data_IF_040235645840
#
_entry.id   IF_040235645840
#
_cell.length_a   1.000
_cell.length_b   1.000
_cell.length_c   1.000
_cell.angle_alpha   90.00
_cell.angle_beta   90.00
_cell.angle_gamma   90.00
#
_symmetry.space_group_name_H-M   'P 1'
#
loop_
_entity.id
_entity.type
_entity.pdbx_description
1 polymer ?
#
# COMPACT_ATOMS: atom_id res chain seq x y z
N UNK A 1 -4.12 2.92 -24.97
CA UNK A 1 -4.80 2.54 -24.44
C UNK A 1 -5.99 4.04 -23.86
N UNK A 2 -6.43 4.88 -23.98
CA UNK A 2 -7.03 5.76 -23.29
C UNK A 2 -7.43 5.95 -22.33
N UNK A 3 -8.10 5.05 -21.97
CA UNK A 3 -8.29 4.47 -20.53
C UNK A 3 -6.75 4.76 -19.67
N UNK A 4 -5.81 4.40 -20.06
CA UNK A 4 -4.37 4.43 -19.32
C UNK A 4 -4.07 6.11 -19.29
N UNK A 5 -4.17 6.38 -20.44
CA UNK A 5 -3.47 7.64 -20.54
C UNK A 5 -4.97 8.72 -19.60
N UNK A 6 -5.71 8.76 -20.08
CA UNK A 6 -7.12 9.79 -19.35
C UNK A 6 -6.23 9.29 -16.85
N UNK A 7 -5.98 8.20 -16.85
CA UNK A 7 -6.51 7.47 -15.33
C UNK A 7 -4.77 8.44 -14.92
N UNK A 8 -3.51 8.07 -15.74
CA UNK A 8 -2.33 8.43 -15.10
C UNK A 8 -2.30 9.88 -15.12
N UNK A 9 -3.38 10.22 -16.15
CA UNK A 9 -3.09 12.34 -15.50
C UNK A 9 -4.42 12.74 -14.38
N UNK A 10 -5.15 11.91 -13.80
CA UNK A 10 -5.55 12.05 -12.37
C UNK A 10 -4.72 11.92 -11.45
N UNK A 11 -3.31 10.99 -11.22
CA UNK A 11 -2.30 10.77 -10.15
C UNK A 11 -1.42 11.74 -9.80
N UNK A 12 -1.53 11.90 -8.25
CA UNK A 12 -1.03 13.01 -8.20
C UNK A 12 0.80 12.63 -7.93
N UNK A 13 0.93 11.59 -7.63
CA UNK A 13 1.94 10.68 -7.33
C UNK A 13 2.79 9.63 -8.02
N UNK A 14 3.95 9.49 -8.67
CA UNK A 14 3.95 8.18 -9.65
C UNK A 14 4.88 7.56 -9.23
N UNK A 15 6.12 8.14 -8.12
CA UNK A 15 6.84 7.85 -7.42
C UNK A 15 7.15 7.44 -6.20
N UNK A 16 8.24 7.18 -5.60
CA UNK A 16 8.60 6.77 -4.09
C UNK A 16 8.76 8.30 -3.32
N UNK A 17 8.18 8.35 -2.04
CA UNK A 17 8.40 9.59 -1.35
C UNK A 17 10.29 9.92 -1.88
N UNK A 18 10.05 11.48 -1.29
CA UNK A 18 11.89 12.15 -1.72
C UNK A 18 12.49 11.65 -0.62
N UNK A 19 12.10 11.19 0.32
CA UNK A 19 13.33 10.66 1.27
C UNK A 19 13.55 9.69 1.20
N UNK A 20 13.06 8.71 0.61
CA UNK A 20 12.93 7.41 0.25
C UNK A 20 14.17 7.37 -1.15
N UNK A 21 13.74 8.13 -1.90
CA UNK A 21 14.44 8.38 -3.52
C UNK A 21 16.17 8.99 -3.15
N UNK A 22 16.38 9.70 -2.23
CA UNK A 22 17.41 9.98 -2.25
C UNK A 22 18.47 9.43 -1.22
N UNK A 23 17.68 8.17 -0.70
CA UNK A 23 18.60 7.04 -0.08
C UNK A 23 19.54 6.26 -0.76
N UNK A 24 20.79 6.50 -0.75
CA UNK A 24 21.61 5.52 -1.68
C UNK A 24 21.37 3.87 -1.67
N UNK A 25 21.15 3.34 -0.26
CA UNK A 25 20.79 2.11 0.20
C UNK A 25 19.58 1.78 0.91
N UNK A 26 18.86 1.06 0.60
CA UNK A 26 17.66 0.96 0.88
C UNK A 26 17.02 -0.25 1.17
N UNK A 27 16.57 -0.84 2.58
CA UNK A 27 16.47 -1.87 2.85
C UNK A 27 15.15 -2.24 2.77
N UNK A 28 14.66 -3.10 1.87
CA UNK A 28 13.01 -3.39 2.20
C UNK A 28 12.60 -4.57 2.77
N UNK A 29 11.68 -4.72 2.80
CA UNK A 29 10.68 -5.68 3.74
C UNK A 29 9.45 -5.96 3.27
N UNK A 30 8.89 -7.23 3.31
CA UNK A 30 7.86 -7.50 2.52
C UNK A 30 7.01 -8.36 3.48
N UNK A 31 5.56 -7.63 3.76
CA UNK A 31 5.37 -8.51 5.10
C UNK A 31 3.56 -9.50 4.41
N UNK A 32 3.70 -10.38 4.26
CA UNK A 32 2.63 -11.20 3.44
C UNK A 32 1.63 -11.20 4.95
N UNK A 33 0.14 -11.62 4.82
CA UNK A 33 -0.82 -12.09 5.39
C UNK A 33 -0.76 -13.14 6.45
N UNK A 34 0.09 -13.72 6.33
CA UNK A 34 0.12 -14.98 6.67
C UNK A 34 -0.43 -15.27 8.14
N UNK A 35 -1.03 -15.99 8.42
CA UNK A 35 -1.43 -16.29 10.24
C UNK A 35 -0.04 -16.31 11.18
N UNK A 36 1.20 -17.06 10.59
CA UNK A 36 2.02 -17.09 11.46
C UNK A 36 3.04 -16.19 11.56
N UNK A 37 2.69 -14.92 11.39
CA UNK A 37 3.19 -13.47 12.34
C UNK A 37 2.51 -13.43 13.73
N UNK A 38 1.17 -13.95 13.97
CA UNK A 38 0.56 -13.99 14.78
C UNK A 38 1.74 -14.02 16.47
N UNK A 39 2.28 -14.69 16.37
CA UNK A 39 3.02 -15.23 17.65
C UNK A 39 4.06 -15.24 17.19
N UNK A 40 5.18 -13.57 16.38
CA UNK A 40 6.31 -13.89 15.88
C UNK A 40 6.91 -12.76 16.69
N UNK A 41 6.36 -11.65 17.35
CA UNK A 41 6.18 -10.24 17.66
C UNK A 41 7.45 -9.77 17.28
N UNK A 42 7.51 -10.26 15.53
CA UNK A 42 8.56 -9.23 14.96
C UNK A 42 8.34 -7.68 14.48
N UNK A 43 7.63 -6.77 14.91
CA UNK A 43 6.33 -5.65 14.85
C UNK A 43 8.05 -4.72 14.92
N UNK A 44 8.46 -4.24 15.75
CA UNK A 44 9.97 -3.60 16.24
C UNK A 44 10.97 -3.98 14.74
N UNK A 45 11.22 -5.17 14.82
CA UNK A 45 12.33 -5.26 13.69
C UNK A 45 11.75 -4.93 12.42
N UNK A 46 10.69 -5.26 11.83
CA UNK A 46 9.84 -5.04 10.27
C UNK A 46 10.19 -3.32 10.27
N UNK A 47 10.11 -2.97 11.18
CA UNK A 47 9.21 -0.92 11.22
C UNK A 47 11.15 -0.48 11.20
N UNK A 48 12.09 -1.56 11.14
CA UNK A 48 13.74 -0.75 11.24
C UNK A 48 13.64 -0.81 9.87
N UNK A 49 13.11 -1.57 8.53
CA UNK A 49 13.36 -1.40 7.43
C UNK A 49 12.83 -0.11 6.87
N UNK A 50 14.35 0.51 5.84
CA UNK A 50 13.59 1.69 4.71
C UNK A 50 12.40 1.70 4.78
N UNK A 51 11.56 0.22 3.65
CA UNK A 51 10.86 0.12 3.44
C UNK A 51 9.80 -1.17 3.60
N UNK A 52 8.75 -0.96 3.79
CA UNK A 52 7.80 -2.02 4.23
C UNK A 52 6.69 -1.80 3.47
N UNK A 53 6.95 -3.02 2.90
CA UNK A 53 5.66 -3.45 1.89
C UNK A 53 4.82 -4.33 2.32
N UNK A 54 3.52 -4.04 2.17
CA UNK A 54 2.51 -4.75 2.52
C UNK A 54 1.19 -5.12 1.10
N UNK A 55 0.68 -6.06 1.40
CA UNK A 55 -0.08 -6.30 0.36
C UNK A 55 -1.89 -6.55 0.75
N UNK A 56 -2.34 -6.03 0.21
CA UNK A 56 -3.72 -6.47 0.14
C UNK A 56 -4.80 -6.25 1.80
N UNK A 57 -5.58 -6.41 2.11
CA UNK A 57 -6.05 -6.38 3.32
C UNK A 57 -5.50 -6.75 4.38
N UNK A 58 -4.06 -6.60 4.65
CA UNK A 58 -3.21 -7.54 5.89
C UNK A 58 -3.76 -6.20 7.03
N UNK A 59 -4.25 -6.47 8.36
CA UNK A 59 -4.35 -5.81 8.91
C UNK A 59 -2.88 -5.09 9.88
N UNK A 60 -2.97 -3.90 9.93
CA UNK A 60 -1.87 -3.22 11.00
C UNK A 60 -2.54 -3.43 12.70
N UNK A 61 -3.58 -2.77 12.43
CA UNK A 61 -4.48 -2.11 13.99
C UNK A 61 -4.64 -3.63 14.42
N UNK A 62 -4.49 -3.26 15.78
CA UNK A 62 -4.54 -4.63 16.55
C UNK A 62 -3.33 -5.83 16.60
N UNK A 63 -2.41 -5.60 15.48
CA UNK A 63 -1.63 -6.77 15.20
C UNK A 63 -0.07 -5.65 15.39
N UNK A 64 -0.02 -4.59 16.08
CA UNK A 64 1.62 -3.93 15.91
C UNK A 64 2.65 -4.24 16.50
N UNK A 65 2.47 -4.81 17.43
CA UNK A 65 3.55 -6.00 17.93
C UNK A 65 4.12 -6.93 17.23
N UNK A 66 3.40 -7.84 16.50
CA UNK A 66 3.75 -8.75 15.70
C UNK A 66 4.19 -8.68 14.16
N UNK A 67 3.35 -7.22 13.52
CA UNK A 67 3.52 -6.96 12.37
C UNK A 67 4.13 -5.80 11.81
N UNK A 68 4.57 -4.70 13.09
CA UNK A 68 5.00 -3.25 13.09
C UNK A 68 3.75 -2.22 12.39
N UNK A 69 4.44 -1.01 12.67
CA UNK A 69 3.16 0.12 12.47
C UNK A 69 3.75 1.21 11.47
N UNK A 70 4.63 0.61 10.75
CA UNK A 70 5.33 1.06 9.16
C UNK A 70 4.23 0.37 8.22
N UNK A 71 4.19 0.97 7.39
CA UNK A 71 3.80 0.81 6.16
C UNK A 71 4.52 2.15 5.33
N UNK A 72 5.11 1.49 4.16
CA UNK A 72 5.73 2.52 2.88
C UNK A 72 5.03 2.44 1.61
N UNK A 73 4.83 1.32 1.31
CA UNK A 73 4.05 1.27 0.62
C UNK A 73 2.87 -0.18 0.37
N UNK A 74 1.69 0.16 0.15
CA UNK A 74 0.65 -1.01 0.17
C UNK A 74 0.31 -1.14 -1.59
N UNK A 75 0.52 -2.69 -1.53
CA UNK A 75 0.00 -2.79 -3.00
C UNK A 75 -1.40 -3.63 -3.06
N UNK A 76 -2.26 -3.41 -3.96
CA UNK A 76 -3.94 -3.92 -3.87
C UNK A 76 -4.52 -3.60 -5.20
N UNK A 77 -6.10 -4.17 -5.11
CA UNK A 77 -6.43 -4.07 -6.32
C UNK A 77 -8.14 -4.45 -5.53
N UNK A 78 -9.23 -3.76 -6.13
CA UNK A 78 -10.09 -3.22 -5.37
C UNK A 78 -11.17 -4.63 -4.57
N UNK A 79 -10.79 -5.50 -4.55
CA UNK A 79 -11.39 -6.66 -3.92
C UNK A 79 -10.72 -6.99 -2.78
N UNK A 80 -8.76 -6.41 -3.06
CA UNK A 80 -8.43 -6.79 -1.98
C UNK A 80 -7.84 -5.32 -1.02
N UNK A 81 -8.74 -4.40 -1.16
CA UNK A 81 -8.19 -3.21 -0.68
C UNK A 81 -8.81 -3.01 0.49
N UNK A 82 -8.25 -2.85 1.49
CA UNK A 82 -8.53 -2.33 3.05
C UNK A 82 -10.13 -1.49 2.92
N UNK A 83 -11.17 -1.68 3.66
CA UNK A 83 -12.48 -1.57 3.99
C UNK A 83 -12.27 0.00 4.98
N UNK A 84 -11.02 -0.15 5.81
CA UNK A 84 -11.03 1.21 6.85
C UNK A 84 -9.89 2.25 6.76
N UNK A 85 -10.08 3.32 6.74
CA UNK A 85 -9.55 4.38 6.30
C UNK A 85 -8.14 4.41 7.51
N UNK A 86 -8.25 3.72 8.41
CA UNK A 86 -7.25 3.49 9.27
C UNK A 86 -5.96 2.19 8.86
N UNK A 87 -6.09 2.01 7.88
CA UNK A 87 -5.00 0.80 7.21
C UNK A 87 -4.95 1.54 5.90
N UNK A 88 -4.90 2.86 5.66
CA UNK A 88 -4.39 3.98 4.34
C UNK A 88 -3.33 5.46 5.44
N UNK A 89 -2.22 4.72 5.98
CA UNK A 89 -1.26 5.74 6.76
C UNK A 89 -0.96 6.99 5.43
N UNK A 90 -1.26 8.32 6.03
CA UNK A 90 -1.06 9.78 5.48
C UNK A 90 0.65 9.61 4.44
N UNK A 91 1.31 8.54 5.00
CA UNK A 91 2.57 8.42 4.48
C UNK A 91 3.14 7.62 3.35
N UNK A 92 2.30 6.96 3.42
CA UNK A 92 2.36 5.93 2.24
C UNK A 92 1.84 5.93 0.91
N UNK A 93 2.38 5.18 0.17
CA UNK A 93 2.42 5.19 -1.41
C UNK A 93 1.18 3.62 -1.59
N UNK A 94 0.08 4.30 -1.77
CA UNK A 94 -1.14 3.40 -2.54
C UNK A 94 -0.64 3.03 -4.05
N UNK A 95 -0.40 1.46 -3.97
CA UNK A 95 0.04 1.08 -5.44
C UNK A 95 -0.91 -0.10 -5.90
N UNK A 96 -1.26 0.50 -6.87
CA UNK A 96 -2.31 -0.33 -7.62
C UNK A 96 -2.39 -1.02 -8.33
N UNK A 97 -2.89 -2.25 -8.31
CA UNK A 97 -2.42 -3.60 -9.04
C UNK A 97 -3.85 -4.09 -9.85
N UNK A 98 -3.87 -3.63 -11.13
CA UNK A 98 -4.69 -3.21 -12.32
C UNK A 98 -5.01 -5.05 -12.97
N UNK A 99 -6.02 -5.32 -12.70
CA UNK A 99 -5.97 -7.28 -13.43
C UNK A 99 -6.74 -7.06 -14.39
N UNK A 100 -7.93 -6.02 -14.53
CA UNK A 100 -9.15 -6.02 -15.19
C UNK A 100 -9.66 -4.88 -15.62
N UNK A 101 -10.49 -4.71 -16.60
CA UNK A 101 -10.77 -3.25 -17.25
C UNK A 101 -11.77 -2.31 -15.96
N UNK A 102 -12.35 -3.23 -15.77
CA UNK A 102 -12.85 -2.43 -14.62
C UNK A 102 -12.29 -1.88 -13.08
N UNK A 103 -11.51 -2.61 -13.03
CA UNK A 103 -10.32 -1.88 -11.65
C UNK A 103 -9.06 -0.40 -12.04
N UNK A 104 -9.54 -0.41 -13.73
CA UNK A 104 -9.44 1.41 -14.10
C UNK A 104 -10.63 2.20 -13.62
N UNK A 105 -11.98 1.93 -13.87
CA UNK A 105 -12.58 2.30 -13.35
C UNK A 105 -13.38 2.71 -12.10
N UNK A 106 -12.54 1.52 -11.04
CA UNK A 106 -12.21 1.98 -9.54
C UNK A 106 -12.08 2.45 -9.28
N UNK A 107 -10.14 2.63 -9.94
CA UNK A 107 -9.02 3.91 -9.32
C UNK A 107 -9.63 4.90 -9.73
N UNK A 108 -10.26 5.50 -10.81
CA UNK A 108 -10.59 6.68 -10.96
C UNK A 108 -11.44 7.03 -10.34
N UNK A 109 -12.68 6.41 -10.24
CA UNK A 109 -14.01 6.87 -9.02
C UNK A 109 -13.52 7.60 -7.14
N UNK A 110 -12.43 6.03 -7.09
CA UNK A 110 -11.41 6.70 -5.88
C UNK A 110 -10.39 7.78 -6.03
N UNK A 111 -9.95 7.82 -7.04
CA UNK A 111 -9.49 9.26 -7.03
C UNK A 111 -9.84 10.63 -7.43
N UNK A 112 -11.51 10.52 -8.20
CA UNK A 112 -12.46 11.79 -8.17
C UNK A 112 -13.20 11.94 -6.96
N UNK A 113 -13.35 10.81 -5.93
CA UNK A 113 -14.32 10.63 -4.84
C UNK A 113 -15.43 10.77 -5.50
N UNK A 114 -15.43 9.79 -6.71
CA UNK A 114 -16.90 9.27 -7.14
C UNK A 114 -17.44 7.95 -6.89
N UNK A 115 -18.96 8.03 -6.64
CA UNK A 115 -19.18 6.27 -6.64
C UNK A 115 -19.50 5.65 -8.28
N UNK A 116 -18.96 4.50 -8.34
CA UNK A 116 -18.89 4.05 -9.57
C UNK A 116 -20.32 3.26 -9.79
#
# INVERSE_FOLDING_TARGET
SDKLINLLELLPEHGLPEELRSKHCKRCVVVGSGGILRESELGHLLDQFDVVIRLNDAPVQGYTAHVGNKTTLRLTYPEGAPLSELEYPPASLFVAVLFKSADFSWLQAMVTNETL
#
